data_IF_335318137072
#
_entry.id   IF_335318137072
#
_cell.length_a   1.000
_cell.length_b   1.000
_cell.length_c   1.000
_cell.angle_alpha   90.00
_cell.angle_beta   90.00
_cell.angle_gamma   90.00
#
_symmetry.space_group_name_H-M   'P 1'
#
loop_
_entity.id
_entity.type
_entity.pdbx_description
1 polymer ?
#
# COMPACT_ATOMS: atom_id res chain seq x y z
N UNK A 1 1.15 32.78 -18.09
CA UNK A 1 0.65 31.56 -18.74
C UNK A 1 -0.78 31.03 -17.50
N UNK A 2 0.30 30.22 -16.40
CA UNK A 2 -0.43 29.64 -15.94
C UNK A 2 -1.57 30.43 -14.88
N UNK A 3 -1.17 31.53 -14.43
CA UNK A 3 -1.55 33.00 -14.33
C UNK A 3 -2.85 33.28 -15.05
N UNK A 4 -2.38 33.91 -16.04
CA UNK A 4 -3.48 34.11 -17.00
C UNK A 4 -4.46 33.58 -17.13
N UNK A 5 -4.42 32.14 -17.35
CA UNK A 5 -5.30 31.12 -17.17
C UNK A 5 -5.99 30.60 -15.90
N UNK A 6 -5.91 31.49 -14.82
CA UNK A 6 -6.48 31.58 -13.47
C UNK A 6 -6.32 30.08 -12.64
N UNK A 7 -5.32 28.92 -13.31
CA UNK A 7 -5.30 28.15 -12.12
C UNK A 7 -4.66 28.66 -10.79
N UNK A 8 -5.03 27.37 -10.03
CA UNK A 8 -5.13 27.38 -8.41
C UNK A 8 -3.26 26.84 -7.94
N UNK A 9 -2.76 26.07 -8.65
CA UNK A 9 -2.60 24.83 -7.82
C UNK A 9 -1.30 24.56 -9.70
N UNK A 10 -0.18 23.72 -9.15
CA UNK A 10 0.94 23.19 -9.81
C UNK A 10 1.45 21.87 -9.56
N UNK A 11 1.42 20.93 -10.66
CA UNK A 11 2.14 20.05 -10.16
C UNK A 11 3.83 20.45 -10.74
N UNK A 12 4.92 20.89 -10.56
CA UNK A 12 6.40 20.67 -11.09
C UNK A 12 7.46 19.24 -11.34
N UNK A 13 7.20 18.31 -12.15
CA UNK A 13 7.67 17.12 -12.58
C UNK A 13 9.27 17.29 -12.28
N UNK A 14 10.29 16.16 -12.21
CA UNK A 14 11.48 16.49 -12.21
C UNK A 14 12.30 15.61 -13.51
N UNK A 15 11.59 15.67 -14.52
CA UNK A 15 11.75 15.14 -15.82
C UNK A 15 12.30 16.21 -16.73
N UNK A 16 13.45 16.37 -17.32
CA UNK A 16 14.20 16.77 -18.60
C UNK A 16 15.21 18.33 -18.49
N UNK A 17 15.03 18.94 -18.73
CA UNK A 17 16.52 20.05 -19.03
C UNK A 17 16.27 20.78 -17.92
N UNK A 18 15.12 21.22 -17.09
CA UNK A 18 14.83 22.28 -16.44
C UNK A 18 13.98 21.72 -15.42
N UNK A 19 14.94 21.25 -13.76
CA UNK A 19 14.23 20.74 -13.30
C UNK A 19 14.69 21.62 -11.62
N UNK A 20 14.92 22.76 -11.86
CA UNK A 20 14.86 23.48 -10.88
C UNK A 20 13.78 24.33 -10.45
N UNK A 21 13.17 23.39 -9.33
CA UNK A 21 11.97 23.92 -8.45
C UNK A 21 11.99 25.15 -7.88
N UNK A 22 12.57 25.37 -7.36
CA UNK A 22 12.28 26.57 -6.44
C UNK A 22 12.41 27.70 -7.03
N UNK A 23 13.38 27.81 -8.72
CA UNK A 23 12.84 28.85 -9.80
C UNK A 23 11.55 29.50 -9.91
N UNK A 24 10.82 28.37 -10.37
CA UNK A 24 9.47 28.14 -11.02
C UNK A 24 8.39 28.51 -9.68
N UNK A 25 8.83 28.17 -8.27
CA UNK A 25 8.06 28.62 -7.10
C UNK A 25 8.28 30.20 -7.05
N UNK A 26 9.39 30.77 -7.42
CA UNK A 26 9.64 31.92 -7.36
C UNK A 26 8.75 33.10 -8.40
N UNK A 27 9.00 31.91 -9.47
CA UNK A 27 8.25 32.95 -10.47
C UNK A 27 6.86 32.78 -10.22
N UNK A 28 6.21 31.94 -9.40
CA UNK A 28 4.71 31.98 -9.15
C UNK A 28 4.48 33.09 -8.18
N UNK A 29 5.37 33.33 -6.68
CA UNK A 29 5.61 34.25 -6.39
C UNK A 29 5.34 35.48 -7.13
N UNK A 30 5.95 35.63 -7.68
CA UNK A 30 6.08 37.02 -8.87
C UNK A 30 4.86 37.35 -9.45
N UNK A 31 4.22 36.57 -9.49
CA UNK A 31 2.51 36.93 -10.31
C UNK A 31 1.03 37.53 -8.94
N UNK A 32 2.31 37.64 -7.58
CA UNK A 32 0.97 38.03 -6.23
C UNK A 32 -0.49 37.52 -6.07
N UNK A 33 0.10 36.21 -6.88
CA UNK A 33 -1.61 34.99 -6.49
C UNK A 33 -0.83 33.83 -5.43
N UNK A 34 -1.42 33.37 -4.27
CA UNK A 34 -1.15 32.26 -3.85
C UNK A 34 -1.72 30.57 -4.89
N UNK A 35 -0.31 30.25 -5.10
CA UNK A 35 -0.87 28.74 -5.47
C UNK A 35 -0.82 27.49 -4.73
N UNK A 36 -1.10 26.41 -4.84
CA UNK A 36 -0.60 25.33 -4.45
C UNK A 36 0.59 24.83 -4.81
N UNK A 37 1.59 24.43 -4.53
CA UNK A 37 2.66 23.67 -5.31
C UNK A 37 3.20 22.88 -4.89
N UNK A 38 2.96 21.21 -5.72
CA UNK A 38 3.85 20.43 -4.96
C UNK A 38 4.98 20.24 -6.13
N UNK A 39 6.08 19.88 -5.21
CA UNK A 39 7.49 19.89 -5.81
C UNK A 39 7.74 18.19 -6.12
N UNK A 40 8.02 17.85 -7.52
CA UNK A 40 7.93 16.60 -7.60
C UNK A 40 9.23 16.59 -7.93
N UNK A 41 10.02 16.23 -7.31
CA UNK A 41 11.20 15.77 -7.52
C UNK A 41 12.17 13.98 -7.03
N UNK A 42 10.73 13.53 -6.80
CA UNK A 42 11.00 11.93 -7.02
C UNK A 42 11.97 11.47 -4.91
N UNK A 43 11.62 12.05 -4.42
CA UNK A 43 12.59 12.12 -3.08
C UNK A 43 14.28 12.08 -3.45
N UNK A 44 14.54 12.47 -5.02
CA UNK A 44 15.92 12.51 -4.35
C UNK A 44 16.20 14.25 -3.77
N UNK A 45 17.46 14.08 -3.24
CA UNK A 45 18.11 15.14 -2.16
C UNK A 45 19.43 15.13 -2.10
N UNK A 46 19.94 15.54 -3.32
CA UNK A 46 21.04 15.40 -3.86
C UNK A 46 21.73 17.46 -3.48
N UNK A 47 22.90 17.72 -3.87
CA UNK A 47 23.27 18.45 -3.68
C UNK A 47 23.15 19.45 -5.06
N UNK A 48 22.19 19.31 -6.00
CA UNK A 48 22.34 20.05 -7.19
C UNK A 48 21.01 20.33 -7.00
N UNK A 49 21.25 22.09 -7.67
CA UNK A 49 20.16 22.74 -8.07
C UNK A 49 18.58 21.40 -8.63
N UNK A 50 18.82 20.89 -9.41
CA UNK A 50 17.28 19.83 -9.75
C UNK A 50 16.72 19.29 -8.39
N UNK A 51 17.54 18.75 -7.06
CA UNK A 51 16.73 18.75 -5.75
C UNK A 51 16.70 19.81 -5.06
N UNK A 52 15.42 20.19 -5.19
CA UNK A 52 15.28 21.49 -4.70
C UNK A 52 14.17 21.03 -3.31
N UNK A 53 15.17 19.85 -2.32
CA UNK A 53 14.71 19.52 -1.25
C UNK A 53 14.55 20.41 0.20
N UNK A 54 13.36 20.29 0.77
CA UNK A 54 13.07 21.21 2.08
C UNK A 54 13.75 21.40 3.12
N UNK A 55 13.95 22.38 3.93
CA UNK A 55 14.91 22.17 5.23
C UNK A 55 13.88 22.81 6.10
N UNK A 56 14.46 22.82 7.12
CA UNK A 56 13.54 23.52 8.56
C UNK A 56 13.53 24.81 7.99
N UNK A 57 14.34 25.55 7.46
CA UNK A 57 14.06 27.20 7.41
C UNK A 57 13.88 27.44 5.97
N UNK A 58 13.65 26.14 4.94
CA UNK A 58 13.37 26.53 3.46
C UNK A 58 12.09 25.27 3.15
N UNK A 59 10.75 26.10 2.67
CA UNK A 59 10.07 25.17 1.54
C UNK A 59 9.27 25.97 1.00
N UNK A 60 9.88 26.88 -0.76
CA UNK A 60 9.04 27.41 -1.08
C UNK A 60 7.46 26.76 -1.60
N UNK A 61 7.19 25.48 -1.27
CA UNK A 61 6.26 24.29 -1.56
C UNK A 61 5.27 24.25 -1.01
N UNK A 62 3.88 23.48 -1.20
CA UNK A 62 3.39 23.04 -0.33
C UNK A 62 3.25 21.99 0.38
N UNK A 63 3.86 20.97 -1.01
CA UNK A 63 3.91 20.07 -0.36
C UNK A 63 5.20 18.97 -1.45
N UNK A 64 5.90 18.35 -1.31
CA UNK A 64 7.32 17.85 -1.74
C UNK A 64 7.23 16.09 -1.58
N UNK A 65 7.45 15.59 -2.98
CA UNK A 65 7.30 14.19 -3.13
C UNK A 65 8.87 13.61 -2.30
N UNK A 66 8.64 12.83 -1.54
CA UNK A 66 9.44 12.22 -0.85
C UNK A 66 10.18 10.77 -1.47
N UNK A 67 9.31 10.21 -2.26
CA UNK A 67 9.67 9.31 -3.38
C UNK A 67 9.63 8.96 -4.55
N UNK A 68 9.86 8.20 -5.47
CA UNK A 68 9.52 7.92 -6.79
C UNK A 68 8.18 7.46 -6.52
N UNK A 69 7.43 7.44 -7.90
CA UNK A 69 5.93 7.33 -8.08
C UNK A 69 5.62 6.04 -7.74
N UNK A 70 4.26 6.10 -6.81
CA UNK A 70 3.31 4.57 -6.38
C UNK A 70 2.94 4.40 -7.60
N UNK A 71 2.58 3.11 -7.42
CA UNK A 71 1.84 1.69 -8.24
C UNK A 71 0.50 1.73 -7.41
N UNK A 72 0.25 0.43 -8.63
CA UNK A 72 -0.87 -0.42 -7.87
C UNK A 72 -0.50 -1.78 -7.04
N UNK A 73 1.08 -2.07 -7.35
CA UNK A 73 1.41 -3.07 -6.27
C UNK A 73 1.32 -2.94 -4.67
N UNK A 74 1.62 -4.22 -4.57
CA UNK A 74 1.07 -3.97 -3.14
C UNK A 74 1.82 -3.35 -2.22
N UNK A 75 3.30 -2.80 -2.05
CA UNK A 75 4.27 -1.97 -1.23
C UNK A 75 4.74 -1.15 -1.75
N UNK A 76 4.56 -0.46 -2.98
CA UNK A 76 4.78 0.79 -2.84
C UNK A 76 4.54 2.22 -2.67
N UNK A 77 3.62 1.96 -2.14
CA UNK A 77 3.02 3.26 -1.08
C UNK A 77 3.81 2.93 0.31
N UNK A 78 4.02 1.34 0.88
CA UNK A 78 4.65 1.46 2.15
C UNK A 78 6.28 1.42 1.87
N UNK A 79 6.97 1.30 0.91
CA UNK A 79 7.77 1.85 0.02
C UNK A 79 8.49 3.71 0.49
N UNK A 80 7.11 4.13 0.13
CA UNK A 80 7.35 5.31 -0.31
C UNK A 80 7.13 5.88 1.22
N UNK A 81 5.84 5.42 2.21
CA UNK A 81 5.84 5.82 3.11
C UNK A 81 6.79 6.04 4.09
N UNK A 82 8.15 4.98 3.87
CA UNK A 82 9.17 4.78 5.08
C UNK A 82 10.37 5.52 4.44
N UNK A 83 9.73 6.76 3.10
CA UNK A 83 11.19 7.67 2.74
C UNK A 83 10.49 9.31 3.03
N UNK A 84 9.00 9.16 4.09
CA UNK A 84 8.53 10.11 4.86
C UNK A 84 9.46 10.71 6.13
N UNK A 85 9.73 9.51 6.52
CA UNK A 85 10.59 9.66 8.35
C UNK A 85 11.66 10.47 8.26
N UNK A 86 12.65 10.97 7.43
CA UNK A 86 13.19 11.92 7.32
C UNK A 86 12.95 13.05 7.37
N UNK A 87 12.08 13.41 7.02
CA UNK A 87 11.15 14.51 7.31
C UNK A 87 10.09 14.32 8.52
N UNK A 88 10.13 13.72 9.46
CA UNK A 88 9.57 13.76 10.44
C UNK A 88 10.32 13.55 12.18
N UNK A 89 11.27 13.90 11.91
CA UNK A 89 12.33 13.65 13.66
C UNK A 89 10.74 14.24 14.45
N UNK A 90 10.89 13.70 15.39
CA UNK A 90 10.57 14.41 16.57
C UNK A 90 10.78 15.40 17.31
N UNK A 91 11.77 15.97 17.20
CA UNK A 91 12.22 16.98 18.03
C UNK A 91 11.99 18.45 16.83
N UNK A 92 12.63 18.42 15.65
CA UNK A 92 12.41 19.26 14.63
C UNK A 92 11.78 18.58 13.22
N UNK A 93 10.50 18.83 12.91
CA UNK A 93 9.87 17.93 11.43
C UNK A 93 9.82 19.01 10.61
N UNK A 94 10.86 18.47 9.48
CA UNK A 94 10.42 19.31 8.10
C UNK A 94 9.22 19.75 7.78
N UNK A 95 8.11 18.22 7.53
CA UNK A 95 6.93 18.17 7.48
C UNK A 95 6.17 18.52 8.59
N UNK A 96 5.46 20.37 8.08
CA UNK A 96 4.54 21.11 8.67
C UNK A 96 3.77 21.81 8.04
N UNK A 97 2.71 22.78 8.70
CA UNK A 97 1.86 23.57 7.58
C UNK A 97 2.57 24.02 6.76
N UNK A 98 2.29 24.08 5.71
CA UNK A 98 2.80 25.01 4.35
C UNK A 98 3.70 24.00 4.27
N UNK A 99 4.22 22.88 3.87
CA UNK A 99 5.38 22.27 3.80
C UNK A 99 5.14 20.84 4.30
N UNK A 100 4.65 19.78 3.48
CA UNK A 100 3.81 18.30 3.74
C UNK A 100 5.24 17.37 3.07
N UNK A 101 5.27 16.36 3.41
CA UNK A 101 5.72 15.47 2.99
C UNK A 101 4.90 14.58 2.42
N UNK A 102 5.28 14.60 0.96
CA UNK A 102 4.41 13.82 0.41
C UNK A 102 4.67 12.17 -0.86
N UNK A 103 4.55 11.27 -0.16
CA UNK A 103 4.72 9.57 -0.41
C UNK A 103 4.23 9.43 -1.46
N UNK A 104 3.64 10.09 -2.71
CA UNK A 104 3.10 9.73 -4.07
C UNK A 104 1.35 9.84 -3.76
N UNK A 105 0.71 9.82 -4.18
CA UNK A 105 -0.76 9.55 -4.87
C UNK A 105 -1.51 8.03 -3.93
N UNK A 106 -2.81 8.26 -3.15
CA UNK A 106 -3.29 7.18 -2.91
C UNK A 106 -3.92 6.23 -4.02
N UNK A 107 -3.39 4.72 -4.31
CA UNK A 107 -3.88 4.20 -4.70
C UNK A 107 -5.01 2.85 -4.12
N UNK A 108 -5.81 3.57 -2.93
CA UNK A 108 -6.64 3.20 -2.46
C UNK A 108 -8.00 2.35 -3.80
N UNK A 109 -7.91 1.33 -3.29
CA UNK A 109 -9.28 0.61 -3.87
C UNK A 109 -8.26 -0.44 -5.92
N UNK A 110 -7.15 0.27 -6.01
CA UNK A 110 -6.52 -0.37 -6.79
C UNK A 110 -5.66 -0.74 -6.39
N UNK A 111 -4.85 -1.31 -5.33
CA UNK A 111 -4.13 -2.01 -4.89
C UNK A 111 -4.03 -3.50 -5.61
N UNK A 112 -3.11 -3.95 -6.04
CA UNK A 112 -2.91 -5.27 -6.25
C UNK A 112 -3.55 -5.71 -7.97
N UNK A 113 -3.92 -5.07 -8.38
CA UNK A 113 -4.43 -4.92 -9.70
C UNK A 113 -4.12 -4.84 -10.78
N UNK A 114 -4.45 -6.37 -11.85
CA UNK A 114 -3.33 -5.92 -13.09
C UNK A 114 -3.19 -5.39 -13.90
N UNK A 115 -3.95 -4.20 -13.75
CA UNK A 115 -4.06 -3.02 -15.24
C UNK A 115 -3.99 -1.61 -14.27
N UNK A 116 -3.34 -0.86 -14.68
CA UNK A 116 -3.03 0.58 -14.09
C UNK A 116 -4.12 1.15 -14.65
N UNK A 117 -4.60 1.03 -15.47
CA UNK A 117 -5.85 1.94 -16.16
C UNK A 117 -7.22 1.88 -15.74
N UNK A 118 -7.78 0.67 -15.99
CA UNK A 118 -9.18 0.15 -15.91
C UNK A 118 -9.33 -1.08 -15.58
N UNK A 119 -10.47 -2.12 -15.28
CA UNK A 119 -10.62 -3.31 -14.93
C UNK A 119 -9.54 -3.98 -13.54
N UNK A 120 -10.75 -4.04 -12.59
CA UNK A 120 -9.62 -5.01 -11.43
C UNK A 120 -10.80 -5.91 -10.77
N UNK A 121 -10.62 -6.93 -11.35
CA UNK A 121 -11.90 -8.28 -10.47
C UNK A 121 -12.24 -7.93 -9.30
N UNK A 122 -12.76 -7.80 -8.22
CA UNK A 122 -12.69 -7.75 -6.73
C UNK A 122 -12.17 -6.59 -6.24
N UNK A 123 -12.71 -6.22 -4.91
CA UNK A 123 -11.71 -5.28 -3.96
C UNK A 123 -10.71 -6.05 -3.47
N UNK A 124 -9.55 -6.09 -4.37
CA UNK A 124 -8.69 -7.10 -3.93
C UNK A 124 -7.80 -6.21 -2.40
N UNK A 125 -8.08 -6.87 -1.66
CA UNK A 125 -7.04 -6.23 -0.27
C UNK A 125 -8.14 -4.61 0.25
N UNK A 126 -9.34 -4.93 0.93
CA UNK A 126 -9.60 -3.37 1.35
C UNK A 126 -9.07 -3.15 2.71
N UNK A 127 -8.80 -4.58 3.69
CA UNK A 127 -8.15 -4.33 4.83
C UNK A 127 -6.48 -3.72 4.37
N UNK A 128 -5.94 -3.68 3.16
CA UNK A 128 -4.38 -3.29 3.05
C UNK A 128 -4.65 -1.45 2.26
N UNK A 129 -6.10 -1.31 1.73
CA UNK A 129 -6.41 -0.34 1.44
C UNK A 129 -6.74 1.03 2.47
N UNK A 130 -7.47 0.85 3.63
CA UNK A 130 -7.37 1.03 4.65
C UNK A 130 -6.44 1.56 5.49
N UNK A 131 -5.71 0.33 5.77
CA UNK A 131 -3.75 0.69 6.25
C UNK A 131 -3.06 1.51 5.37
N UNK A 132 -3.41 1.80 3.88
CA UNK A 132 -2.53 2.81 3.12
C UNK A 132 -3.42 4.15 3.61
N UNK A 133 -4.46 4.21 3.51
CA UNK A 133 -5.30 5.47 4.12
C UNK A 133 -4.81 5.82 5.44
N UNK A 134 -4.88 5.33 5.83
CA UNK A 134 -4.08 5.62 7.55
C UNK A 134 -3.14 6.01 7.65
N UNK A 135 -2.15 5.35 7.02
CA UNK A 135 -0.42 5.56 6.90
C UNK A 135 -0.68 7.06 6.71
N UNK A 136 -1.16 7.39 5.41
CA UNK A 136 -1.23 8.93 5.18
C UNK A 136 -1.97 9.11 5.87
N UNK A 137 -3.38 9.21 6.63
CA UNK A 137 -3.75 10.45 7.68
C UNK A 137 -2.58 9.98 8.64
N UNK A 138 -1.60 9.54 9.04
CA UNK A 138 -1.47 9.25 9.97
C UNK A 138 0.25 10.31 10.13
N UNK A 139 0.87 10.17 9.06
CA UNK A 139 2.00 11.53 8.76
C UNK A 139 1.39 12.42 8.26
N UNK A 140 0.23 13.27 8.53
CA UNK A 140 -0.26 14.24 7.65
C UNK A 140 0.12 14.79 6.17
N UNK A 141 0.00 12.87 5.51
CA UNK A 141 0.69 13.39 4.03
C UNK A 141 -0.92 13.85 3.00
N UNK A 142 -0.53 14.55 2.00
CA UNK A 142 -1.63 14.97 1.12
C UNK A 142 -2.49 13.59 0.62
N UNK A 143 -3.96 14.10 0.88
CA UNK A 143 -4.68 12.91 0.54
C UNK A 143 -5.12 13.00 -1.43
N UNK A 144 -4.61 12.69 -1.71
CA UNK A 144 -4.76 12.83 -3.67
C UNK A 144 -5.01 11.28 -4.04
N UNK A 145 -6.45 11.15 -4.23
CA UNK A 145 -7.09 10.02 -4.76
C UNK A 145 -6.60 9.79 -6.22
N UNK A 146 -6.05 8.84 -6.93
CA UNK A 146 -5.34 8.61 -8.53
C UNK A 146 -6.79 7.51 -8.92
N UNK A 147 -7.68 7.09 -8.40
CA UNK A 147 -8.83 6.15 -8.76
C UNK A 147 -9.93 6.67 -9.70
N UNK A 148 -9.91 6.55 -10.48
CA UNK A 148 -10.98 7.30 -11.41
C UNK A 148 -12.06 7.04 -10.95
N UNK A 149 -13.34 8.09 -10.80
CA UNK A 149 -14.28 8.70 -10.09
C UNK A 149 -15.18 7.18 -10.74
N UNK A 150 -15.22 6.44 -12.38
CA UNK A 150 -16.91 5.69 -13.12
C UNK A 150 -15.84 4.69 -12.34
N UNK A 151 -14.86 4.13 -11.85
CA UNK A 151 -14.19 3.08 -11.23
C UNK A 151 -15.16 1.88 -10.71
N UNK A 152 -15.61 0.72 -10.96
CA UNK A 152 -16.60 -0.04 -9.88
C UNK A 152 -16.00 -0.07 -8.78
N UNK A 153 -14.58 -0.06 -8.46
CA UNK A 153 -13.96 -0.34 -7.30
C UNK A 153 -13.62 1.43 -5.76
N UNK A 154 -14.54 2.17 -6.89
CA UNK A 154 -14.63 3.71 -5.87
C UNK A 154 -15.83 3.46 -4.70
N UNK A 155 -17.27 2.41 -5.37
CA UNK A 155 -17.88 2.29 -3.97
C UNK A 155 -17.62 1.59 -2.94
N UNK A 156 -16.99 0.43 -2.63
CA UNK A 156 -16.17 -0.24 -2.01
C UNK A 156 -14.94 0.67 -0.79
N UNK A 157 -14.48 1.67 -1.31
CA UNK A 157 -13.69 2.53 -0.33
C UNK A 157 -14.39 3.74 -0.04
N UNK A 158 -15.39 4.25 -0.18
CA UNK A 158 -15.59 5.24 0.11
C UNK A 158 -15.82 5.58 1.82
N UNK A 159 -16.28 4.27 2.39
CA UNK A 159 -16.31 3.91 3.89
C UNK A 159 -14.69 4.62 4.17
N UNK A 160 -13.13 4.29 3.54
CA UNK A 160 -12.37 4.45 3.89
C UNK A 160 -11.87 5.76 3.86
N UNK A 161 -12.22 6.03 2.17
CA UNK A 161 -11.56 7.79 2.08
C UNK A 161 -12.43 8.90 2.69
N UNK A 162 -13.84 8.79 3.02
CA UNK A 162 -14.46 9.44 3.32
C UNK A 162 -14.87 9.40 4.74
N UNK A 163 -14.31 8.67 5.89
CA UNK A 163 -13.64 8.20 7.22
C UNK A 163 -13.51 9.52 7.63
N UNK A 164 -14.36 10.68 8.34
CA UNK A 164 -14.27 11.49 8.91
C UNK A 164 -13.20 11.92 10.31
N UNK A 165 -13.38 10.85 10.88
CA UNK A 165 -12.18 10.53 11.91
C UNK A 165 -10.53 10.26 11.31
N UNK A 166 -10.53 9.46 10.51
CA UNK A 166 -9.01 8.98 9.70
C UNK A 166 -8.69 10.73 9.17
N UNK A 167 -10.00 11.32 8.63
CA UNK A 167 -9.55 12.74 7.94
C UNK A 167 -9.06 13.81 8.62
N UNK A 168 -9.96 13.52 10.00
CA UNK A 168 -9.59 14.33 11.32
C UNK A 168 -8.03 14.00 11.61
N UNK A 169 -7.84 12.88 12.02
CA UNK A 169 -6.59 12.86 12.41
C UNK A 169 -5.58 13.59 11.07
N UNK A 170 -5.61 13.41 9.97
CA UNK A 170 -4.88 13.60 8.99
C UNK A 170 -4.69 14.97 8.67
N UNK A 171 -5.87 15.98 8.87
CA UNK A 171 -6.09 17.55 9.29
C UNK A 171 -5.75 18.34 10.74
N UNK A 172 -5.78 17.68 11.65
CA UNK A 172 -4.51 18.05 13.05
C UNK A 172 -3.53 18.48 12.63
N UNK A 173 -2.97 19.41 13.51
CA UNK A 173 -1.59 19.93 14.18
C UNK A 173 -1.46 20.13 15.28
N UNK A 174 -0.65 19.28 16.14
CA UNK A 174 -0.37 19.62 17.11
C UNK A 174 1.44 19.68 17.44
N UNK A 175 2.12 20.54 16.44
CA UNK A 175 3.36 20.91 16.32
C UNK A 175 4.10 19.77 16.03
N UNK A 176 3.24 18.19 15.04
CA UNK A 176 4.60 17.18 14.65
C UNK A 176 3.20 16.62 13.44
N UNK A 177 3.67 16.28 12.33
CA UNK A 177 3.18 15.64 11.21
C UNK A 177 2.79 14.43 11.90
N UNK A 178 3.58 14.01 12.40
CA UNK A 178 3.50 12.50 12.68
C UNK A 178 4.59 11.26 12.12
N UNK A 179 5.05 10.45 12.80
CA UNK A 179 6.26 10.01 12.44
C UNK A 179 6.41 7.96 13.34
N UNK A 180 7.28 7.54 12.45
CA UNK A 180 7.52 6.24 12.81
C UNK A 180 7.84 6.03 14.57
N UNK A 181 7.33 5.65 15.31
CA UNK A 181 7.34 5.44 16.73
C UNK A 181 8.28 4.04 16.61
N UNK A 182 8.51 3.21 16.24
CA UNK A 182 8.83 1.51 16.48
C UNK A 182 9.02 0.73 15.23
N UNK A 183 9.57 0.40 14.94
CA UNK A 183 9.57 -1.25 13.98
C UNK A 183 10.34 -2.49 14.97
N UNK A 184 8.95 -3.70 14.99
CA UNK A 184 9.42 -4.91 15.26
C UNK A 184 10.04 -5.82 14.83
N UNK A 185 10.89 -6.20 16.01
CA UNK A 185 11.74 -7.34 14.99
C UNK A 185 10.93 -8.77 14.73
N UNK A 186 11.12 -9.60 13.68
CA UNK A 186 11.69 -9.35 12.99
C UNK A 186 11.89 -8.32 12.22
N UNK A 187 12.23 -7.13 11.84
CA UNK A 187 11.91 -6.59 10.27
C UNK A 187 11.84 -6.98 8.60
N UNK A 188 12.12 -8.15 8.90
CA UNK A 188 11.87 -8.88 7.69
C UNK A 188 10.63 -9.46 8.02
N UNK A 189 9.35 -10.06 7.15
CA UNK A 189 8.38 -10.82 7.24
C UNK A 189 8.62 -12.18 7.79
N UNK A 190 8.59 -12.53 8.97
CA UNK A 190 8.05 -14.01 8.69
C UNK A 190 7.25 -14.89 7.66
N UNK A 191 7.98 -16.39 8.00
CA UNK A 191 7.90 -17.33 6.23
C UNK A 191 6.24 -16.69 6.20
N UNK A 192 6.19 -16.55 4.44
CA UNK A 192 4.42 -16.71 4.57
C UNK A 192 3.94 -17.80 4.95
N UNK A 193 2.78 -18.23 5.56
CA UNK A 193 2.29 -19.49 6.16
C UNK A 193 1.86 -20.15 4.50
N UNK A 194 2.25 -21.47 4.42
CA UNK A 194 2.28 -22.05 3.57
C UNK A 194 0.45 -22.87 3.16
N UNK A 195 0.23 -22.00 2.37
CA UNK A 195 -1.47 -22.41 2.41
C UNK A 195 -2.03 -22.97 1.28
N UNK A 196 -2.64 -23.97 0.87
CA UNK A 196 -3.20 -24.12 -0.56
C UNK A 196 -4.35 -23.06 -1.14
N UNK A 197 -4.11 -23.39 -2.04
CA UNK A 197 -5.11 -22.48 -3.25
C UNK A 197 -5.24 -21.93 -4.61
N UNK A 198 -6.05 -21.72 -4.92
CA UNK A 198 -6.30 -21.58 -6.30
C UNK A 198 -4.92 -20.48 -7.23
N UNK A 199 -4.32 -19.29 -6.35
CA UNK A 199 -3.45 -18.54 -6.78
C UNK A 199 -2.10 -19.75 -7.42
N UNK A 200 -1.74 -19.00 -8.67
CA UNK A 200 -0.42 -19.65 -8.87
C UNK A 200 0.82 -18.73 -8.67
N UNK A 201 1.72 -19.38 -7.53
CA UNK A 201 2.84 -18.76 -7.65
C UNK A 201 4.31 -18.94 -7.75
N UNK A 202 5.53 -18.13 -7.98
CA UNK A 202 6.35 -19.04 -8.32
C UNK A 202 7.50 -18.71 -7.34
N UNK A 203 7.81 -20.42 -6.46
CA UNK A 203 8.77 -20.07 -5.11
C UNK A 203 10.02 -20.87 -5.66
N UNK A 204 11.17 -20.87 -4.33
CA UNK A 204 11.88 -21.66 -4.30
C UNK A 204 11.32 -23.29 -4.16
N UNK A 205 11.97 -24.00 -5.11
CA UNK A 205 12.03 -25.87 -4.62
C UNK A 205 12.03 -26.11 -3.84
N UNK A 206 11.26 -26.93 -3.37
CA UNK A 206 10.65 -27.34 -1.87
C UNK A 206 10.25 -29.02 -1.65
N UNK A 207 10.79 -29.54 -1.96
CA UNK A 207 10.05 -30.85 -1.70
C UNK A 207 8.95 -31.46 -0.63
N UNK A 208 9.19 -30.54 0.58
CA UNK A 208 8.87 -30.88 1.74
C UNK A 208 7.25 -30.15 1.65
N UNK A 209 7.11 -29.28 0.60
CA UNK A 209 5.82 -28.51 0.48
C UNK A 209 5.02 -28.97 -1.03
N UNK A 210 3.79 -29.78 -0.09
CA UNK A 210 3.24 -30.07 -1.14
C UNK A 210 2.00 -29.55 -1.96
N UNK A 211 1.86 -27.92 -1.97
CA UNK A 211 1.38 -27.04 -2.92
C UNK A 211 2.56 -26.74 -3.82
N UNK A 212 3.51 -27.33 -4.14
CA UNK A 212 4.30 -27.06 -4.77
C UNK A 212 4.31 -28.84 -5.73
N UNK A 213 3.54 -29.46 -5.81
CA UNK A 213 3.04 -30.97 -6.28
C UNK A 213 1.90 -31.04 -7.36
N UNK A 214 2.35 -31.97 -7.78
CA UNK A 214 0.54 -32.89 -8.04
C UNK A 214 0.47 -31.96 -9.47
N UNK A 215 1.23 -31.08 -10.12
CA UNK A 215 1.47 -30.54 -11.71
C UNK A 215 1.06 -31.94 -12.64
N UNK A 216 0.26 -31.78 -13.68
CA UNK A 216 0.55 -32.35 -15.03
C UNK A 216 0.02 -31.75 -15.83
N UNK A 217 0.69 -32.30 -17.25
CA UNK A 217 0.17 -31.92 -18.30
C UNK A 217 -0.61 -32.64 -19.11
N UNK A 218 -1.59 -32.60 -20.17
CA UNK A 218 -2.42 -33.20 -21.30
C UNK A 218 -2.38 -32.63 -22.02
N UNK A 219 -1.53 -32.90 -22.93
CA UNK A 219 -1.06 -32.39 -24.19
C UNK A 219 -2.32 -32.79 -25.23
N UNK A 220 -2.83 -33.56 -25.28
CA UNK A 220 -4.51 -33.42 -26.14
C UNK A 220 -5.40 -32.33 -25.72
N UNK A 221 -5.44 -32.41 -24.24
CA UNK A 221 -6.26 -31.17 -24.34
C UNK A 221 -5.90 -29.56 -24.01
N UNK A 222 -4.43 -29.49 -24.27
CA UNK A 222 -3.48 -28.25 -24.01
C UNK A 222 -3.48 -27.97 -22.60
N UNK A 223 -4.04 -28.98 -21.74
CA UNK A 223 -4.07 -28.50 -20.42
C UNK A 223 -3.06 -28.64 -19.40
N UNK A 224 -2.96 -27.86 -18.53
CA UNK A 224 -1.58 -27.74 -17.30
C UNK A 224 -2.44 -27.74 -16.10
N UNK A 225 -2.43 -28.70 -15.41
CA UNK A 225 -3.60 -29.15 -13.96
C UNK A 225 -2.56 -29.48 -12.95
N UNK A 226 -3.01 -28.73 -11.55
CA UNK A 226 -2.62 -29.18 -10.38
C UNK A 226 -3.77 -29.76 -9.78
N UNK A 227 -3.70 -30.78 -9.66
CA UNK A 227 -4.99 -31.86 -9.36
C UNK A 227 -6.27 -31.71 -10.23
N UNK A 228 -7.18 -31.39 -9.62
CA UNK A 228 -8.55 -31.13 -10.33
C UNK A 228 -8.53 -30.19 -11.65
N UNK A 229 -7.66 -29.03 -11.18
CA UNK A 229 -8.42 -27.46 -11.75
C UNK A 229 -6.98 -27.44 -12.64
N UNK A 230 -7.29 -26.46 -13.75
CA UNK A 230 -6.94 -26.10 -14.80
C UNK A 230 -6.46 -24.88 -14.89
N UNK A 231 -4.83 -24.36 -14.87
CA UNK A 231 -4.06 -23.04 -15.00
C UNK A 231 -4.48 -22.72 -16.14
N UNK A 232 -4.96 -21.25 -15.46
CA UNK A 232 -5.84 -20.03 -16.57
C UNK A 232 -4.81 -18.86 -16.83
N UNK A 233 -5.08 -17.94 -17.59
CA UNK A 233 -4.92 -16.50 -17.92
C UNK A 233 -5.98 -15.89 -17.73
N UNK A 234 -5.99 -14.73 -17.69
CA UNK A 234 -6.65 -13.89 -18.20
C UNK A 234 -6.34 -12.69 -18.97
N UNK A 235 -4.94 -12.83 -19.31
CA UNK A 235 -4.58 -11.92 -20.04
C UNK A 235 -2.62 -11.79 -20.10
N UNK A 236 -2.09 -10.83 -20.55
CA UNK A 236 -0.67 -10.59 -20.88
C UNK A 236 -0.48 -9.95 -19.31
N UNK A 237 0.54 -9.90 -18.15
CA UNK A 237 0.91 -9.69 -17.56
C UNK A 237 0.55 -9.44 -15.99
N UNK A 238 -1.08 -10.38 -16.13
CA UNK A 238 -1.76 -10.84 -15.05
C UNK A 238 -1.54 -12.15 -14.41
N UNK A 239 -1.27 -12.12 -13.09
CA UNK A 239 -1.18 -13.39 -12.29
C UNK A 239 -2.28 -14.42 -13.01
N UNK A 240 -1.46 -15.74 -13.13
CA UNK A 240 -2.36 -16.71 -13.61
C UNK A 240 -2.80 -17.36 -11.90
N UNK A 241 -4.05 -18.06 -12.52
CA UNK A 241 -4.83 -19.07 -11.58
C UNK A 241 -5.26 -20.16 -11.92
N UNK A 242 -5.34 -21.24 -10.79
CA UNK A 242 -6.05 -22.28 -11.27
C UNK A 242 -7.40 -22.29 -10.56
N UNK A 243 -8.24 -23.00 -12.14
CA UNK A 243 -9.95 -22.47 -11.85
C UNK A 243 -10.49 -23.84 -12.57
N UNK A 244 -11.49 -24.34 -12.68
CA UNK A 244 -12.12 -25.57 -12.74
C UNK A 244 -11.84 -25.68 -14.53
N UNK A 245 -11.34 -27.35 -14.70
CA UNK A 245 -11.21 -27.42 -16.52
C UNK A 245 -12.38 -26.97 -17.05
N UNK A 246 -12.06 -27.17 -18.06
CA UNK A 246 -13.17 -27.26 -19.60
C UNK A 246 -13.77 -25.59 -19.54
N UNK A 247 -13.75 -24.75 -19.35
CA UNK A 247 -13.98 -23.54 -19.54
C UNK A 247 -13.23 -23.31 -21.00
N UNK A 248 -14.46 -23.03 -21.75
CA UNK A 248 -13.96 -23.35 -22.95
C UNK A 248 -13.49 -22.09 -24.07
N UNK A 249 -12.56 -21.32 -23.02
CA UNK A 249 -11.82 -20.15 -23.38
C UNK A 249 -10.32 -20.90 -23.91
N UNK A 250 -9.63 -20.17 -24.36
CA UNK A 250 -8.19 -19.86 -25.07
C UNK A 250 -7.17 -19.51 -24.16
N UNK A 251 -7.70 -19.27 -23.02
CA UNK A 251 -6.96 -19.60 -21.82
C UNK A 251 -6.20 -20.23 -21.15
N UNK A 252 -6.97 -22.02 -21.03
CA UNK A 252 -6.27 -22.87 -20.36
C UNK A 252 -5.88 -23.68 -21.35
N UNK A 253 -5.71 -23.54 -22.55
CA UNK A 253 -5.00 -24.16 -24.10
C UNK A 253 -3.66 -23.99 -24.04
N UNK A 254 -2.93 -24.28 -22.96
CA UNK A 254 -1.34 -24.37 -23.16
C UNK A 254 -0.90 -25.01 -24.27
N UNK A 255 0.07 -25.19 -24.86
CA UNK A 255 0.92 -26.23 -25.90
C UNK A 255 2.45 -25.73 -25.18
N UNK A 256 2.81 -27.33 -25.28
CA UNK A 256 4.50 -26.96 -24.35
C UNK A 256 5.38 -27.37 -25.49
N UNK A 257 6.01 -26.70 -26.16
CA UNK A 257 7.11 -26.04 -26.95
C UNK A 257 8.03 -27.09 -26.76
N UNK A 258 8.43 -28.26 -26.97
CA UNK A 258 9.91 -28.85 -26.18
C UNK A 258 11.26 -28.51 -26.24
N UNK A 259 11.07 -27.98 -27.54
CA UNK A 259 12.79 -27.24 -27.76
C UNK A 259 12.96 -26.29 -27.24
N UNK A 260 12.18 -25.10 -26.89
CA UNK A 260 12.60 -24.20 -25.95
C UNK A 260 12.19 -24.78 -24.01
N UNK A 261 11.45 -25.52 -24.08
CA UNK A 261 11.02 -25.99 -22.55
C UNK A 261 9.71 -24.99 -21.84
N UNK A 262 8.78 -24.20 -23.18
CA UNK A 262 7.71 -23.08 -23.16
C UNK A 262 6.64 -23.77 -22.94
N UNK A 263 6.04 -23.25 -21.93
CA UNK A 263 4.33 -23.45 -22.06
C UNK A 263 3.64 -22.73 -22.73
N UNK A 264 3.20 -22.19 -24.04
CA UNK A 264 2.77 -21.54 -24.84
C UNK A 264 1.10 -20.96 -25.03
N UNK A 265 0.70 -19.66 -24.98
CA UNK A 265 -1.07 -19.92 -24.83
C UNK A 265 -1.59 -18.64 -25.46
N UNK A 266 -2.50 -18.44 -26.06
CA UNK A 266 -2.99 -17.51 -26.93
C UNK A 266 -3.75 -16.53 -26.40
N UNK A 267 -3.00 -15.45 -25.17
CA UNK A 267 -3.79 -14.83 -24.56
C UNK A 267 -4.26 -13.52 -25.23
N UNK A 268 -5.84 -13.04 -24.46
CA UNK A 268 -6.15 -12.05 -24.52
C UNK A 268 -5.00 -10.75 -24.21
N UNK A 269 -4.82 -9.99 -25.08
CA UNK A 269 -4.31 -8.52 -24.63
C UNK A 269 -5.24 -8.01 -24.98
N UNK A 270 -5.36 -6.39 -24.67
CA UNK A 270 -6.61 -5.47 -24.38
C UNK A 270 -6.93 -5.10 -26.19
N UNK A 271 -6.28 -5.47 -26.78
CA UNK A 271 -6.30 -4.84 -28.46
C UNK A 271 -6.59 -5.99 -29.38
N UNK A 272 -5.45 -7.34 -29.14
CA UNK A 272 -5.35 -8.42 -29.79
C UNK A 272 -5.32 -9.85 -28.97
N UNK A 273 -5.50 -11.03 -30.10
CA UNK A 273 -4.53 -11.78 -29.36
C UNK A 273 -3.06 -12.31 -30.14
N UNK A 274 -2.48 -12.53 -28.73
CA UNK A 274 -1.11 -13.06 -29.04
C UNK A 274 -0.16 -14.24 -28.52
N UNK A 275 0.62 -14.60 -28.93
CA UNK A 275 1.12 -15.78 -28.65
C UNK A 275 1.98 -15.51 -27.55
N UNK A 276 2.19 -16.41 -26.11
CA UNK A 276 2.31 -15.68 -24.72
C UNK A 276 3.23 -16.97 -24.00
N UNK A 277 4.13 -16.86 -23.61
CA UNK A 277 4.55 -17.49 -22.82
C UNK A 277 4.10 -17.94 -21.14
N UNK A 278 4.17 -18.81 -20.82
CA UNK A 278 4.31 -18.54 -19.15
C UNK A 278 5.52 -17.99 -18.72
N UNK A 279 5.34 -17.66 -17.19
CA UNK A 279 6.54 -16.50 -17.21
C UNK A 279 6.88 -16.78 -15.65
N UNK A 280 7.95 -17.45 -14.95
CA UNK A 280 8.17 -17.38 -13.14
C UNK A 280 9.05 -16.07 -12.97
N UNK A 281 8.11 -15.40 -12.54
CA UNK A 281 8.48 -13.62 -12.15
C UNK A 281 9.32 -13.79 -10.83
N UNK A 282 10.43 -14.56 -9.92
CA UNK A 282 10.83 -14.08 -9.00
C UNK A 282 11.06 -15.51 -8.08
N UNK A 283 11.46 -14.84 -6.72
CA UNK A 283 12.07 -16.05 -6.11
C UNK A 283 13.44 -16.39 -6.44
N UNK A 284 14.61 -15.10 -6.22
CA UNK A 284 16.69 -15.29 -6.58
C UNK A 284 17.13 -16.63 -5.21
N UNK A 285 16.43 -16.53 -4.23
CA UNK A 285 16.53 -17.68 -3.27
C UNK A 285 15.94 -18.35 -1.83
N UNK A 286 16.29 -19.48 -1.60
CA UNK A 286 15.32 -19.71 -0.93
C UNK A 286 15.40 -19.17 0.45
N UNK A 287 13.89 -18.33 1.21
CA UNK A 287 13.00 -18.07 1.80
C UNK A 287 12.97 -16.40 1.30
N UNK A 288 13.02 -16.13 -0.30
CA UNK A 288 11.98 -14.76 -0.57
C UNK A 288 10.71 -15.10 -0.58
N UNK A 289 10.02 -13.92 -0.85
CA UNK A 289 8.57 -13.96 -1.06
C UNK A 289 8.35 -14.54 -2.69
N UNK A 290 7.27 -15.07 -2.70
CA UNK A 290 6.74 -15.80 -4.16
C UNK A 290 6.70 -14.61 -5.21
N UNK A 291 7.28 -15.46 -6.53
CA UNK A 291 7.33 -14.35 -7.49
C UNK A 291 5.91 -14.26 -8.14
N UNK A 292 5.40 -13.88 -9.09
CA UNK A 292 4.75 -13.56 -9.86
C UNK A 292 4.56 -14.37 -10.97
N UNK A 293 3.51 -15.06 -11.29
CA UNK A 293 3.35 -16.15 -12.44
C UNK A 293 2.31 -15.57 -13.14
N UNK A 294 2.70 -14.77 -14.59
CA UNK A 294 1.80 -14.55 -15.46
C UNK A 294 2.50 -15.26 -16.69
N UNK A 295 1.25 -14.71 -17.63
CA UNK A 295 1.75 -15.04 -19.12
C UNK A 295 2.47 -13.74 -19.79
N UNK A 296 3.35 -13.87 -20.60
CA UNK A 296 4.34 -12.68 -20.94
C UNK A 296 4.47 -13.08 -22.71
N UNK A 297 5.00 -12.07 -23.32
CA UNK A 297 6.07 -12.20 -24.83
C UNK A 297 7.06 -13.21 -24.85
N UNK A 298 6.97 -14.16 -25.27
CA UNK A 298 7.78 -15.29 -25.64
C UNK A 298 8.92 -14.99 -26.00
N UNK A 299 10.03 -15.01 -25.14
CA UNK A 299 11.39 -14.58 -25.29
C UNK A 299 12.39 -15.92 -25.83
N UNK A 300 13.12 -16.21 -26.61
CA UNK A 300 13.70 -17.67 -26.94
C UNK A 300 15.07 -17.50 -25.58
N UNK A 301 15.51 -16.28 -25.28
CA UNK A 301 16.79 -15.96 -24.37
C UNK A 301 16.30 -16.06 -23.06
N UNK A 302 14.49 -16.09 -22.64
CA UNK A 302 14.04 -15.96 -21.12
C UNK A 302 14.64 -17.07 -20.06
N UNK A 303 15.66 -17.69 -19.53
CA UNK A 303 15.31 -18.64 -18.70
C UNK A 303 14.06 -18.77 -17.33
N UNK A 304 13.42 -17.64 -17.24
CA UNK A 304 12.33 -17.86 -16.77
C UNK A 304 10.87 -18.10 -17.22
N UNK A 305 10.84 -18.29 -18.34
CA UNK A 305 9.83 -19.03 -19.48
C UNK A 305 9.33 -20.91 -19.83
N UNK A 306 10.95 -21.42 -19.06
CA UNK A 306 10.93 -22.86 -19.45
C UNK A 306 11.07 -23.55 -18.53
N UNK A 307 10.13 -24.24 -18.54
CA UNK A 307 9.49 -25.46 -17.65
C UNK A 307 9.67 -26.78 -17.85
N UNK A 308 9.63 -27.63 -16.91
CA UNK A 308 10.23 -29.12 -16.82
C UNK A 308 8.82 -29.33 -15.80
N UNK A 309 8.31 -30.49 -15.95
CA UNK A 309 7.82 -31.33 -14.85
C UNK A 309 8.49 -32.31 -14.62
N UNK A 310 8.52 -32.52 -13.12
CA UNK A 310 9.48 -33.65 -12.97
C UNK A 310 8.66 -34.95 -12.51
N UNK A 311 9.70 -36.34 -12.20
CA UNK A 311 8.71 -37.22 -11.29
C UNK A 311 8.12 -37.30 -10.23
N UNK A 312 8.02 -35.87 -8.90
CA UNK A 312 7.47 -35.86 -8.16
C UNK A 312 6.16 -35.19 -8.20
N UNK A 313 6.33 -34.70 -9.58
CA UNK A 313 4.68 -33.83 -9.92
C UNK A 313 5.02 -32.14 -9.58
N UNK A 314 5.79 -32.06 -9.70
CA UNK A 314 6.72 -30.42 -9.44
C UNK A 314 7.02 -30.08 -10.54
N UNK A 315 6.12 -28.70 -11.15
CA UNK A 315 6.61 -27.83 -12.19
C UNK A 315 7.65 -27.36 -11.97
N UNK A 316 9.02 -27.17 -12.59
CA UNK A 316 10.19 -26.81 -12.46
C UNK A 316 10.36 -25.46 -13.80
N UNK A 317 11.20 -24.66 -13.01
CA UNK A 317 11.73 -23.55 -14.17
C UNK A 317 12.93 -24.65 -14.96
N UNK A 318 13.66 -24.76 -15.69
CA UNK A 318 14.38 -25.14 -16.39
C UNK A 318 16.24 -24.27 -15.78
N UNK A 319 16.40 -23.57 -15.21
CA UNK A 319 17.56 -22.93 -14.86
C UNK A 319 17.52 -23.23 -12.86
N UNK A 320 16.59 -23.87 -12.55
CA UNK A 320 16.73 -25.11 -11.56
C UNK A 320 16.66 -24.51 -10.65
N UNK A 321 15.74 -23.31 -9.77
CA UNK A 321 15.64 -22.48 -9.30
C UNK A 321 14.32 -22.55 -8.63
N UNK A 322 13.16 -22.17 -9.01
CA UNK A 322 11.56 -21.99 -9.07
C UNK A 322 10.56 -23.44 -9.30
N UNK A 323 9.90 -23.71 -8.76
CA UNK A 323 8.69 -24.16 -8.95
C UNK A 323 7.40 -23.39 -8.59
N UNK A 324 6.14 -23.98 -9.39
CA UNK A 324 5.13 -23.42 -9.43
C UNK A 324 4.59 -23.95 -8.34
N UNK A 325 3.65 -22.84 -7.19
CA UNK A 325 2.93 -23.55 -6.25
C UNK A 325 1.27 -22.60 -6.51
N UNK A 326 0.67 -23.94 -5.95
CA UNK A 326 -1.02 -23.13 -5.69
C UNK A 326 -1.35 -22.95 -4.27
N UNK A 327 -1.43 -21.77 -4.04
CA UNK A 327 -1.86 -20.62 -2.96
C UNK A 327 -2.90 -20.51 -2.56
N UNK A 328 -3.43 -20.26 -1.61
CA UNK A 328 -4.92 -19.35 -1.30
C UNK A 328 -4.47 -17.64 -1.59
N UNK A 329 -3.32 -17.09 -1.82
CA UNK A 329 -3.47 -15.90 -2.67
C UNK A 329 -2.46 -15.62 -3.53
N UNK A 330 -1.95 -15.06 -4.20
CA UNK A 330 -1.05 -14.23 -4.51
C UNK A 330 -0.18 -12.97 -3.98
N UNK A 331 0.56 -12.81 -2.99
CA UNK A 331 1.21 -11.96 -2.33
C UNK A 331 2.34 -11.69 -3.34
N UNK A 332 2.64 -10.88 -3.88
CA UNK A 332 3.80 -10.46 -4.61
C UNK A 332 5.04 -10.36 -3.52
N UNK A 333 5.94 -11.07 -3.87
CA UNK A 333 7.47 -9.88 -3.53
C UNK A 333 7.77 -8.04 -3.52
N UNK A 334 6.63 -7.70 -2.99
CA UNK A 334 7.16 -6.32 -2.46
C UNK A 334 8.16 -6.32 -2.24
N UNK A 335 9.25 -5.81 -2.17
CA UNK A 335 10.36 -5.15 -1.75
C UNK A 335 10.04 -4.34 -0.77
N UNK A 336 10.07 -4.11 0.54
CA UNK A 336 8.98 -3.33 1.86
C UNK A 336 8.09 -3.65 1.59
N UNK A 337 7.55 -4.38 1.98
CA UNK A 337 6.03 -4.92 2.48
C UNK A 337 6.32 -5.68 3.52
N UNK A 338 7.23 -5.43 4.21
CA UNK A 338 8.17 -6.22 5.25
C UNK A 338 8.16 -5.07 6.35
N UNK A 339 7.42 -6.08 7.65
CA UNK A 339 7.91 -5.94 8.86
C UNK A 339 6.55 -4.97 9.77
N UNK A 340 6.22 -5.09 10.96
CA UNK A 340 5.80 -4.83 11.69
C UNK A 340 5.86 -3.17 12.15
N UNK A 341 5.23 -2.39 12.18
CA UNK A 341 5.57 -0.90 12.97
C UNK A 341 4.28 -0.42 13.17
N UNK A 342 4.69 0.77 14.23
CA UNK A 342 3.98 1.74 15.32
C UNK A 342 4.31 3.39 14.69
N UNK A 343 3.25 3.61 14.34
CA UNK A 343 3.74 5.42 14.04
C UNK A 343 2.52 6.08 14.88
N UNK A 344 2.96 7.16 15.08
CA UNK A 344 2.09 7.91 16.01
C UNK A 344 2.42 9.10 15.77
N UNK A 345 0.82 10.15 15.81
CA UNK A 345 0.95 11.56 15.59
C UNK A 345 0.11 12.26 17.23
N UNK A 346 0.65 13.50 17.23
CA UNK A 346 -0.04 13.78 18.33
C UNK A 346 -1.33 15.16 17.72
N UNK A 347 -2.58 15.00 18.61
CA UNK A 347 -3.77 15.56 18.21
C UNK A 347 -4.24 16.42 19.09
N UNK A 348 -3.80 17.54 20.40
CA UNK A 348 -3.36 18.09 20.81
C UNK A 348 -4.26 17.97 22.13
N UNK A 349 -4.02 19.01 23.39
CA UNK A 349 -4.52 17.88 24.59
C UNK A 349 -4.46 17.01 24.97
N UNK A 350 -3.25 16.57 24.95
CA UNK A 350 -2.37 15.27 25.12
C UNK A 350 -2.85 14.38 24.26
N UNK A 351 -3.85 14.00 23.52
CA UNK A 351 -4.41 12.87 22.78
C UNK A 351 -3.31 12.60 21.77
N UNK A 352 -3.27 11.61 21.37
CA UNK A 352 -2.37 10.93 20.26
C UNK A 352 -3.27 9.75 19.26
N UNK A 353 -2.96 9.77 18.00
CA UNK A 353 -3.45 8.45 17.35
C UNK A 353 -2.15 7.70 17.10
N UNK A 354 -2.28 6.92 17.06
CA UNK A 354 -1.49 5.47 16.42
C UNK A 354 -1.77 4.55 15.48
N UNK A 355 -1.28 4.45 14.97
CA UNK A 355 -1.40 3.59 13.55
C UNK A 355 -0.58 2.13 14.22
N UNK A 356 -0.77 0.90 14.29
CA UNK A 356 0.04 -0.27 14.12
C UNK A 356 0.10 -0.96 12.64
N UNK A 357 1.18 -1.40 11.92
CA UNK A 357 0.28 -1.90 10.83
C UNK A 357 1.60 -2.82 10.57
N UNK A 358 0.64 -4.11 10.49
CA UNK A 358 0.90 -5.38 9.68
C UNK A 358 1.26 -5.59 8.52
N UNK A 359 2.77 -5.26 7.95
CA UNK A 359 3.07 -5.45 6.50
C UNK A 359 2.60 -6.33 6.05
N UNK A 360 3.09 -7.70 6.28
CA UNK A 360 2.83 -8.76 5.94
C UNK A 360 3.80 -9.72 6.94
N UNK A 361 3.62 -11.32 6.52
CA UNK A 361 3.46 -12.75 7.37
C UNK A 361 2.56 -13.41 8.45
N UNK A 362 3.34 -13.40 9.64
CA UNK A 362 1.70 -14.34 10.26
C UNK A 362 1.13 -13.03 11.16
N UNK A 363 -0.49 -13.27 11.26
CA UNK A 363 -0.84 -12.53 12.24
C UNK A 363 -0.11 -12.25 13.58
N UNK A 364 -0.31 -10.99 13.51
CA UNK A 364 0.89 -10.43 14.99
C UNK A 364 0.09 -9.46 15.23
N UNK A 365 0.25 -9.53 17.52
CA UNK A 365 -0.30 -8.30 18.27
C UNK A 365 1.11 -8.10 19.05
N UNK A 366 0.55 -6.45 19.02
CA UNK A 366 1.78 -5.95 19.90
C UNK A 366 0.99 -5.46 21.41
N UNK A 367 1.95 -5.09 21.96
CA UNK A 367 1.47 -4.05 23.23
C UNK A 367 2.03 -2.76 23.29
N UNK A 368 1.67 -1.62 22.96
CA UNK A 368 1.65 -0.19 22.81
C UNK A 368 1.61 0.23 24.09
N UNK A 369 2.55 0.77 24.73
CA UNK A 369 2.77 2.02 25.76
C UNK A 369 2.29 3.21 25.79
N UNK A 370 1.63 3.75 27.07
CA UNK A 370 1.59 5.20 26.57
C UNK A 370 2.97 6.48 26.99
N UNK A 371 4.34 5.47 27.36
CA UNK A 371 4.85 6.21 27.56
C UNK A 371 5.78 6.49 26.03
N UNK A 372 5.73 4.97 25.32
CA UNK A 372 6.77 4.48 24.06
C UNK A 372 5.49 6.16 22.86
N UNK A 373 4.41 6.27 23.27
CA UNK A 373 3.76 7.30 22.72
C UNK A 373 3.85 8.47 23.47
N UNK A 374 4.59 8.93 24.56
CA UNK A 374 5.08 10.35 24.76
C UNK A 374 4.34 10.73 25.70
N UNK A 375 2.84 10.34 25.95
CA UNK A 375 1.73 10.40 26.67
C UNK A 375 1.84 10.22 28.28
N UNK A 376 1.88 11.27 28.74
CA UNK A 376 2.11 11.34 30.43
C UNK A 376 0.90 11.14 31.37
N UNK A 377 -0.18 10.86 30.91
CA UNK A 377 -1.21 10.29 31.81
C UNK A 377 -1.20 8.42 32.03
N UNK A 378 -1.00 8.75 33.68
CA UNK A 378 -1.21 7.74 33.41
C UNK A 378 -2.21 5.91 32.90
N UNK A 379 -3.36 6.57 32.59
CA UNK A 379 -4.33 5.81 31.86
C UNK A 379 -5.41 6.66 30.69
N UNK A 380 -5.86 5.98 29.81
CA UNK A 380 -5.99 6.22 28.28
C UNK A 380 -7.41 5.82 28.06
N UNK A 381 -8.39 5.90 27.76
CA UNK A 381 -9.24 5.92 26.30
C UNK A 381 -8.92 5.54 25.30
N UNK A 382 -9.09 4.35 24.90
CA UNK A 382 -9.04 4.22 23.00
C UNK A 382 -9.64 4.19 22.47
N UNK A 383 -9.74 4.28 21.63
CA UNK A 383 -11.24 4.72 20.06
C UNK A 383 -10.46 3.94 18.60
N UNK A 384 -11.23 3.10 18.49
CA UNK A 384 -11.10 2.62 17.12
C UNK A 384 -11.55 4.06 15.74
N UNK A 385 -10.53 4.27 15.12
CA UNK A 385 -10.62 5.48 13.83
C UNK A 385 -11.47 4.60 13.19
N UNK A 386 -11.76 3.73 12.57
CA UNK A 386 -12.73 3.48 11.75
C UNK A 386 -14.10 3.29 12.10
N UNK A 387 -14.38 3.38 13.01
CA UNK A 387 -15.70 2.80 14.22
C UNK A 387 -16.29 4.36 14.97
N UNK A 388 -15.19 4.70 15.33
CA UNK A 388 -15.34 5.57 16.54
C UNK A 388 -15.76 4.28 18.15
N UNK A 389 -15.42 3.52 18.24
CA UNK A 389 -15.66 2.80 19.37
C UNK A 389 -14.45 2.52 20.47
N UNK A 390 -15.42 2.11 21.25
CA UNK A 390 -13.97 1.87 22.40
C UNK A 390 -13.05 0.75 21.65
N UNK A 391 -12.00 0.34 21.70
CA UNK A 391 -10.79 -0.55 21.35
C UNK A 391 -10.36 -1.23 22.19
N UNK A 392 -10.92 -1.14 23.72
CA UNK A 392 -10.07 -1.91 24.68
C UNK A 392 -9.33 -1.14 25.77
N UNK A 393 -8.89 -2.07 26.60
CA UNK A 393 -8.70 -0.82 28.05
C UNK A 393 -6.86 -0.68 27.98
N UNK A 394 -6.58 0.19 28.53
CA UNK A 394 -5.15 0.01 29.06
C UNK A 394 -5.24 -0.14 30.49
N UNK A 395 -4.03 -1.04 30.53
CA UNK A 395 -3.66 -2.01 31.97
C UNK A 395 -2.45 -1.56 32.10
N UNK A 396 -2.19 -1.15 33.08
CA UNK A 396 -0.99 -0.57 33.34
C UNK A 396 -0.08 0.61 32.81
N UNK A 397 -0.64 1.09 32.03
CA UNK A 397 -0.33 2.00 30.96
C UNK A 397 0.11 1.47 29.76
N UNK A 398 -0.61 0.14 29.04
CA UNK A 398 -0.20 -0.01 27.90
C UNK A 398 -1.92 -1.15 27.62
N UNK A 399 -1.85 -0.63 26.24
CA UNK A 399 -2.69 -0.96 25.75
C UNK A 399 -2.48 -2.28 24.27
N UNK A 400 -3.01 -3.35 24.38
CA UNK A 400 -2.75 -4.36 23.47
C UNK A 400 -3.59 -4.03 22.11
N UNK A 401 -3.02 -4.50 20.77
CA UNK A 401 -3.95 -4.48 19.60
C UNK A 401 -4.41 -5.16 19.18
N UNK A 402 -4.41 -6.45 19.72
CA UNK A 402 -4.94 -7.85 19.52
C UNK A 402 -4.49 -8.29 18.32
N UNK A 403 -5.25 -9.63 17.92
CA UNK A 403 -4.35 -10.14 16.57
C UNK A 403 -4.76 -9.05 15.65
N UNK A 404 -3.71 -8.33 14.60
CA UNK A 404 -3.84 -8.05 13.45
C UNK A 404 -3.22 -8.71 12.08
N UNK A 405 -4.21 -9.12 11.34
CA UNK A 405 -3.68 -10.17 10.31
C UNK A 405 -2.45 -9.66 9.48
N UNK A 406 -1.84 -10.25 8.61
CA UNK A 406 -1.16 -9.60 7.11
C UNK A 406 -1.77 -8.62 6.62
N UNK A 407 -1.36 -7.49 6.27
CA UNK A 407 -1.72 -6.52 5.29
C UNK A 407 -2.83 -5.85 5.86
N UNK A 408 -2.90 -5.48 7.30
CA UNK A 408 -3.86 -4.93 7.61
C UNK A 408 -3.21 -4.12 8.93
N UNK A 409 -4.19 -3.04 9.34
CA UNK A 409 -3.41 -2.27 10.61
C UNK A 409 -4.75 -1.93 11.58
N UNK A 410 -4.52 -1.54 12.80
CA UNK A 410 -5.45 -0.85 13.71
C UNK A 410 -4.94 0.60 13.63
N UNK A 411 -5.77 1.54 13.60
CA UNK A 411 -5.95 2.99 14.15
C UNK A 411 -6.53 3.62 14.98
N UNK A 412 -5.90 3.74 15.89
CA UNK A 412 -6.33 4.44 16.90
C UNK A 412 -6.35 5.43 17.54
N UNK A 413 -7.30 6.36 18.69
CA UNK A 413 -6.82 7.37 19.11
C UNK A 413 -6.76 7.24 20.77
N UNK A 414 -5.80 7.62 21.42
CA UNK A 414 -5.80 7.68 22.91
C UNK A 414 -6.40 9.06 23.14
N UNK A 415 -6.77 9.26 24.12
CA UNK A 415 -7.42 9.92 25.19
C UNK A 415 -7.12 10.22 26.28
N UNK A 416 -6.11 11.09 27.13
CA UNK A 416 -5.51 10.83 28.18
C UNK A 416 -6.79 11.27 29.39
N UNK A 417 -6.82 10.17 30.13
CA UNK A 417 -7.78 10.68 31.31
C UNK A 417 -7.76 11.91 32.33
N UNK A 418 -8.85 12.81 32.40
CA UNK A 418 -8.84 13.57 32.95
C UNK A 418 -7.82 13.54 34.39
N UNK A 419 -7.01 14.45 35.01
CA UNK A 419 -6.00 14.02 35.72
C UNK A 419 -7.20 14.16 37.15
N UNK A 420 -6.63 13.21 37.86
CA UNK A 420 -7.47 13.12 39.02
C UNK A 420 -6.73 14.46 40.12
N UNK A 421 -7.91 15.37 40.10
CA UNK A 421 -7.39 16.38 40.91
C UNK A 421 -8.22 17.84 40.44
N UNK A 422 -9.06 17.86 38.94
CA UNK A 422 -10.19 19.21 38.77
C UNK A 422 -11.53 18.30 39.13
N UNK A 423 -12.15 18.30 40.31
CA UNK A 423 -13.15 17.85 40.30
C UNK A 423 -13.75 19.61 40.12
N UNK A 424 -14.15 20.00 38.99
CA UNK A 424 -15.10 21.01 38.57
C UNK A 424 -16.65 20.69 39.30
N UNK A 425 -16.81 21.93 40.45
CA UNK A 425 -18.01 21.29 40.82
C UNK A 425 -18.96 21.76 40.07
N UNK A 426 -20.29 21.30 40.12
CA UNK A 426 -21.32 21.61 39.88
C UNK A 426 -21.19 23.09 40.20
N UNK A 427 -21.99 24.28 38.90
CA UNK A 427 -23.24 24.81 39.06
C UNK A 427 -23.51 25.24 37.37
N UNK A 428 -24.84 25.52 37.01
CA UNK A 428 -25.26 26.75 36.08
C UNK A 428 -25.75 25.48 34.83
N UNK A 429 -27.28 24.88 35.01
CA UNK A 429 -28.11 25.20 33.90
C UNK A 429 -27.84 26.07 32.82
N UNK A 430 -27.59 26.12 32.00
CA UNK A 430 -27.84 27.31 30.44
C UNK A 430 -28.66 26.14 29.62
N UNK A 431 -30.47 26.27 29.62
CA UNK A 431 -30.99 25.92 28.32
C UNK A 431 -29.96 25.98 27.00
N UNK A 432 -30.41 25.52 26.09
CA UNK A 432 -30.13 25.52 25.00
C UNK A 432 -31.78 26.20 24.16
N UNK A 433 -31.86 27.49 23.86
CA UNK A 433 -32.75 27.71 22.75
C UNK A 433 -32.27 27.50 21.37
N UNK A 434 -33.60 26.63 20.41
CA UNK A 434 -33.10 26.69 19.41
C UNK A 434 -33.13 27.80 18.35
N UNK A 435 -32.22 28.11 17.50
CA UNK A 435 -31.79 28.79 16.50
C UNK A 435 -32.78 28.77 15.03
N UNK A 436 -33.86 29.61 15.25
CA UNK A 436 -34.73 29.36 14.52
C UNK A 436 -34.70 29.86 13.00
N UNK A 437 -34.68 29.28 11.70
CA UNK A 437 -34.40 30.34 10.54
C UNK A 437 -35.94 30.69 10.18
N UNK A 438 -35.57 32.17 10.02
CA UNK A 438 -37.30 33.01 9.33
C UNK A 438 -36.30 34.34 8.94
N UNK A 439 -36.28 34.51 7.31
CA UNK A 439 -35.56 35.65 6.84
C UNK A 439 -36.55 37.31 6.66
N UNK A 440 -35.99 37.64 5.89
CA UNK A 440 -36.17 39.19 5.27
C UNK A 440 -35.60 39.86 6.21
N UNK A 441 -34.79 41.38 5.23
CA UNK A 441 -35.09 42.04 4.31
C UNK A 441 -33.71 41.34 2.69
#
# INVERSE_FOLDING_TARGET
RMHEYGFDGVKFDGCGSLCNMTLYAELMNKTGKAYEIENCHWGSCTADDASSCPTTDWCPFNWYRTSGDSDNGLGTWYNNLQTTVRFQSWSDPISRPGCWAYPDMLQVGRLGCPSHTQGCPQPQLANWSRAHFAAFCIVSSPLVLSIHPSDENLAPILDIIGNKNAMAVNQAWAGHPGSLVRTYPPASPPPIPVVAGQAVVAVTCDGGDVTQLGWTYDAAAGALRQGELCLSTDGYDIPVNLLACGNSSTHQNFTYEASTGQFQVMAPAPRKLYLGCLQANGAPAQGDPPGKVDVYKCSAGNANERFELDPTGALRSKDGFQCLAGRDRYVPASPGVAGVQLWAKPLGGGRMAALFINGGGLPTSAEISLKELNMTSASATVSDVWTDKDAGPVTAGVWKTGEVSSLDARFVIFEPAPAAGTASGEDGSASAEPFNAAGKE
#
